data_IF_143146708765
#
_entry.id   IF_143146708765
#
_cell.length_a   1.000
_cell.length_b   1.000
_cell.length_c   1.000
_cell.angle_alpha   90.00
_cell.angle_beta   90.00
_cell.angle_gamma   90.00
#
_symmetry.space_group_name_H-M   'P 1'
#
loop_
_entity.id
_entity.type
_entity.pdbx_description
1 polymer ?
2 non-polymer ?
3 non-polymer ?
4 non-polymer ?
5 non-polymer ?
6 water ?
#
# COMPACT_ATOMS: atom_id res chain seq x y z
N UNK A 9 -24.49 6.80 13.01
CA UNK A 9 -24.42 7.45 11.71
C UNK A 9 -23.99 6.48 10.62
N UNK A 10 -23.46 5.34 11.05
CA UNK A 10 -23.02 4.31 10.10
C UNK A 10 -24.14 3.87 9.17
N UNK A 11 -25.34 4.36 9.42
CA UNK A 11 -26.50 4.02 8.63
C UNK A 11 -26.92 5.03 7.55
N UNK A 12 -26.34 6.23 7.59
CA UNK A 12 -26.54 7.18 6.49
C UNK A 12 -25.25 7.42 5.70
N UNK A 13 -24.11 7.18 6.32
CA UNK A 13 -22.89 7.04 5.55
C UNK A 13 -23.17 5.87 4.62
N UNK A 14 -23.74 4.82 5.19
CA UNK A 14 -24.05 3.61 4.42
C UNK A 14 -25.08 3.86 3.33
N UNK A 15 -26.07 4.71 3.60
CA UNK A 15 -27.05 5.04 2.58
C UNK A 15 -26.35 5.74 1.42
N UNK A 16 -25.52 6.72 1.76
CA UNK A 16 -24.74 7.43 0.76
C UNK A 16 -23.89 6.49 -0.09
N UNK A 17 -23.19 5.58 0.56
CA UNK A 17 -22.29 4.67 -0.14
C UNK A 17 -23.09 3.78 -1.06
N UNK A 18 -24.17 3.20 -0.54
CA UNK A 18 -25.01 2.33 -1.32
C UNK A 18 -25.57 3.04 -2.54
N UNK A 19 -25.95 4.30 -2.33
CA UNK A 19 -26.51 5.11 -3.40
C UNK A 19 -25.44 5.31 -4.47
N UNK A 20 -24.28 5.79 -4.03
CA UNK A 20 -23.16 6.00 -4.92
C UNK A 20 -22.87 4.75 -5.74
N UNK A 21 -22.75 3.61 -5.08
CA UNK A 21 -22.46 2.38 -5.81
C UNK A 21 -23.56 1.99 -6.81
N UNK A 22 -24.81 2.14 -6.44
CA UNK A 22 -25.89 1.82 -7.37
C UNK A 22 -25.77 2.69 -8.61
N UNK A 23 -25.48 3.98 -8.41
CA UNK A 23 -25.33 4.88 -9.54
C UNK A 23 -24.27 4.35 -10.47
N UNK A 24 -23.12 3.97 -9.93
CA UNK A 24 -22.05 3.45 -10.77
C UNK A 24 -22.45 2.10 -11.39
N UNK A 25 -23.15 1.27 -10.62
CA UNK A 25 -23.58 -0.05 -11.10
C UNK A 25 -24.50 0.09 -12.32
N UNK A 26 -25.42 1.04 -12.25
CA UNK A 26 -26.45 1.19 -13.27
C UNK A 26 -26.00 2.09 -14.40
N UNK A 27 -24.80 2.62 -14.31
CA UNK A 27 -24.26 3.42 -15.41
C UNK A 27 -24.72 4.87 -15.39
N UNK A 28 -25.14 5.34 -14.23
CA UNK A 28 -25.61 6.71 -14.07
C UNK A 28 -24.49 7.70 -13.79
N UNK A 29 -23.32 7.18 -13.40
CA UNK A 29 -22.13 8.02 -13.24
C UNK A 29 -21.07 7.65 -14.26
N UNK A 30 -20.33 8.67 -14.72
CA UNK A 30 -19.35 8.49 -15.78
C UNK A 30 -18.15 7.68 -15.30
N UNK A 31 -17.79 6.66 -16.08
CA UNK A 31 -16.57 5.91 -15.87
C UNK A 31 -15.63 6.22 -17.03
N UNK A 32 -14.46 6.77 -16.72
CA UNK A 32 -13.50 7.17 -17.75
C UNK A 32 -12.45 6.11 -18.03
N UNK A 33 -11.84 6.19 -19.22
CA UNK A 33 -10.94 5.14 -19.65
C UNK A 33 -9.68 5.76 -20.19
N UNK A 34 -8.54 5.30 -19.67
CA UNK A 34 -7.23 5.70 -20.16
C UNK A 34 -6.86 4.77 -21.31
N UNK A 35 -6.02 5.25 -22.23
CA UNK A 35 -5.72 4.48 -23.43
C UNK A 35 -4.67 3.40 -23.23
N UNK A 36 -4.28 3.15 -21.99
CA UNK A 36 -3.42 1.99 -21.69
C UNK A 36 -4.04 1.17 -20.56
N UNK A 37 -3.54 -0.04 -20.35
CA UNK A 37 -4.12 -0.90 -19.31
C UNK A 37 -3.92 -0.32 -17.91
N UNK A 38 -4.93 -0.53 -17.07
CA UNK A 38 -4.96 -0.04 -15.70
C UNK A 38 -5.30 -1.17 -14.73
N UNK A 39 -4.40 -1.43 -13.79
CA UNK A 39 -4.65 -2.37 -12.69
C UNK A 39 -4.93 -1.60 -11.41
N UNK A 40 -6.03 -1.90 -10.76
CA UNK A 40 -6.29 -1.26 -9.49
C UNK A 40 -5.97 -2.23 -8.36
N UNK A 41 -5.34 -1.68 -7.33
CA UNK A 41 -5.15 -2.36 -6.07
C UNK A 41 -5.89 -1.54 -5.04
N UNK A 42 -6.66 -2.20 -4.18
CA UNK A 42 -7.38 -1.48 -3.15
C UNK A 42 -7.84 -2.42 -2.07
N UNK A 43 -8.66 -1.90 -1.15
CA UNK A 43 -9.22 -2.73 -0.11
C UNK A 43 -10.49 -2.09 0.37
N UNK A 44 -11.11 -2.64 1.42
CA UNK A 44 -12.44 -2.17 1.80
C UNK A 44 -12.46 -1.33 3.07
N UNK A 45 -11.36 -1.35 3.81
CA UNK A 45 -11.35 -0.72 5.13
C UNK A 45 -10.19 0.24 5.29
N UNK A 46 -10.33 1.13 6.27
CA UNK A 46 -9.22 1.95 6.70
C UNK A 46 -8.44 1.14 7.72
N UNK A 47 -7.13 1.31 7.75
CA UNK A 47 -6.32 0.64 8.74
C UNK A 47 -5.26 -0.30 8.19
N UNK A 48 -4.90 -0.13 6.92
CA UNK A 48 -3.82 -0.92 6.34
C UNK A 48 -4.18 -2.36 6.03
N UNK A 49 -3.63 -2.86 4.94
CA UNK A 49 -4.09 -4.10 4.36
C UNK A 49 -3.11 -4.65 3.39
N UNK A 50 -1.87 -4.15 3.42
CA UNK A 50 -0.84 -4.66 2.53
C UNK A 50 -0.88 -4.06 1.13
N UNK A 51 -1.64 -2.98 0.97
CA UNK A 51 -1.81 -2.34 -0.36
C UNK A 51 -0.50 -1.83 -0.94
N UNK A 52 0.23 -1.06 -0.14
CA UNK A 52 1.48 -0.47 -0.63
C UNK A 52 2.44 -1.59 -0.96
N UNK A 53 2.55 -2.58 -0.07
CA UNK A 53 3.46 -3.70 -0.32
C UNK A 53 3.02 -4.46 -1.56
N UNK A 54 1.71 -4.64 -1.71
CA UNK A 54 1.25 -5.43 -2.86
C UNK A 54 1.51 -4.72 -4.19
N UNK A 55 1.28 -3.40 -4.19
CA UNK A 55 1.59 -2.58 -5.34
C UNK A 55 3.06 -2.69 -5.73
N UNK A 56 3.94 -2.71 -4.74
CA UNK A 56 5.37 -2.87 -5.03
C UNK A 56 5.68 -4.27 -5.52
N UNK A 57 5.04 -5.28 -4.92
CA UNK A 57 5.15 -6.63 -5.43
C UNK A 57 4.72 -6.66 -6.92
N UNK A 58 3.60 -6.01 -7.22
CA UNK A 58 3.06 -6.02 -8.57
C UNK A 58 3.94 -5.29 -9.58
N UNK A 59 4.40 -4.11 -9.20
CA UNK A 59 5.28 -3.36 -10.09
C UNK A 59 6.47 -4.24 -10.48
N UNK A 60 6.98 -4.99 -9.50
CA UNK A 60 8.09 -5.91 -9.76
C UNK A 60 7.73 -7.01 -10.78
N UNK A 61 6.52 -7.57 -10.71
CA UNK A 61 6.13 -8.55 -11.74
C UNK A 61 6.19 -7.93 -13.13
N UNK A 62 5.81 -6.66 -13.24
CA UNK A 62 5.75 -5.98 -14.52
C UNK A 62 7.06 -5.29 -14.90
N UNK A 63 8.18 -5.77 -14.36
CA UNK A 63 9.46 -5.11 -14.57
C UNK A 63 9.84 -4.92 -16.04
N UNK A 64 9.22 -5.69 -16.93
CA UNK A 64 9.51 -5.57 -18.36
C UNK A 64 8.62 -4.54 -19.06
N UNK A 65 7.76 -3.87 -18.29
CA UNK A 65 6.91 -2.82 -18.84
C UNK A 65 7.31 -1.46 -18.27
N UNK A 66 6.96 -0.39 -18.99
CA UNK A 66 7.06 0.94 -18.41
C UNK A 66 5.86 1.11 -17.46
N UNK A 67 6.15 1.18 -16.16
CA UNK A 67 5.13 1.18 -15.12
C UNK A 67 4.97 2.56 -14.50
N UNK A 68 3.73 3.00 -14.35
CA UNK A 68 3.47 4.21 -13.59
C UNK A 68 2.43 3.91 -12.51
N UNK A 69 2.72 4.34 -11.30
CA UNK A 69 1.77 4.19 -10.21
C UNK A 69 1.03 5.49 -10.02
N UNK A 70 -0.28 5.41 -9.92
CA UNK A 70 -1.12 6.59 -9.75
C UNK A 70 -1.64 6.55 -8.34
N UNK A 71 -1.25 7.54 -7.53
CA UNK A 71 -1.65 7.60 -6.11
C UNK A 71 -2.42 8.87 -5.85
N UNK A 72 -3.17 8.89 -4.76
CA UNK A 72 -3.97 10.05 -4.40
C UNK A 72 -3.14 11.15 -3.73
N UNK A 73 -2.07 10.73 -3.04
CA UNK A 73 -1.27 11.64 -2.25
C UNK A 73 -1.95 11.95 -0.92
N UNK A 74 -1.68 11.11 0.11
CA UNK A 74 -2.37 11.21 1.40
C UNK A 74 -1.69 12.12 2.41
N UNK A 75 -2.33 13.26 2.65
CA UNK A 75 -1.76 14.32 3.47
C UNK A 75 -0.38 14.89 3.14
N UNK A 76 -0.22 15.33 1.91
CA UNK A 76 1.05 15.88 1.45
C UNK A 76 1.15 17.39 1.33
N UNK A 77 2.37 17.90 1.25
CA UNK A 77 2.57 19.34 1.09
C UNK A 77 2.72 19.73 -0.39
N UNK A 78 1.61 19.65 -1.11
CA UNK A 78 1.55 19.93 -2.54
C UNK A 78 0.11 19.77 -3.04
N UNK A 79 -0.22 20.39 -4.17
CA UNK A 79 -1.59 20.34 -4.69
C UNK A 79 -1.67 20.03 -6.18
N UNK A 80 -2.84 19.54 -6.61
CA UNK A 80 -3.08 19.23 -8.01
C UNK A 80 -2.43 17.92 -8.41
N UNK A 81 -2.02 17.84 -9.68
CA UNK A 81 -1.32 16.66 -10.18
C UNK A 81 0.19 16.81 -10.04
N UNK A 82 0.83 15.78 -9.51
CA UNK A 82 2.24 15.87 -9.19
C UNK A 82 3.00 14.63 -9.61
N UNK A 83 4.09 14.83 -10.35
CA UNK A 83 4.97 13.73 -10.68
C UNK A 83 5.98 13.53 -9.55
N UNK A 84 5.87 12.39 -8.87
CA UNK A 84 6.71 12.11 -7.72
C UNK A 84 8.06 11.59 -8.15
N UNK A 85 8.05 10.61 -9.06
CA UNK A 85 9.30 10.12 -9.62
C UNK A 85 9.11 9.75 -11.08
N UNK A 86 10.18 9.93 -11.84
CA UNK A 86 10.20 9.58 -13.26
C UNK A 86 11.17 8.42 -13.44
N UNK A 87 10.61 7.26 -13.71
CA UNK A 87 11.41 6.03 -13.83
C UNK A 87 12.57 5.97 -12.85
N UNK A 88 12.30 6.29 -11.60
CA UNK A 88 13.28 6.12 -10.53
C UNK A 88 13.82 7.43 -10.01
N UNK A 89 13.72 8.47 -10.83
CA UNK A 89 14.24 9.78 -10.48
C UNK A 89 13.28 10.50 -9.55
N UNK A 90 13.52 10.37 -8.25
CA UNK A 90 12.77 11.13 -7.26
C UNK A 90 12.76 12.59 -7.69
N UNK A 91 11.68 13.29 -7.41
CA UNK A 91 11.54 14.68 -7.88
C UNK A 91 10.96 15.62 -6.83
N UNK A 92 10.61 15.06 -5.68
CA UNK A 92 10.07 15.86 -4.57
C UNK A 92 10.50 15.24 -3.23
N UNK A 93 10.41 16.02 -2.15
CA UNK A 93 10.64 15.49 -0.83
C UNK A 93 9.50 14.53 -0.48
N UNK A 94 9.67 13.73 0.57
CA UNK A 94 8.61 12.82 0.97
C UNK A 94 7.40 13.60 1.48
N UNK A 95 7.66 14.75 2.12
CA UNK A 95 6.60 15.65 2.52
C UNK A 95 5.70 16.07 1.35
N UNK A 96 6.31 16.48 0.24
CA UNK A 96 5.55 16.89 -0.93
C UNK A 96 4.78 15.73 -1.56
N UNK A 97 5.28 14.51 -1.42
CA UNK A 97 4.69 13.37 -2.13
C UNK A 97 3.62 12.63 -1.33
N UNK A 98 3.74 12.63 0.00
CA UNK A 98 3.00 11.71 0.82
C UNK A 98 3.90 10.51 1.04
N UNK A 99 3.86 9.93 2.24
CA UNK A 99 4.85 8.91 2.56
C UNK A 99 4.75 7.63 1.70
N UNK A 100 3.55 7.16 1.43
CA UNK A 100 3.43 5.95 0.61
C UNK A 100 3.94 6.11 -0.81
N UNK A 101 3.48 7.15 -1.54
CA UNK A 101 4.00 7.31 -2.90
C UNK A 101 5.51 7.47 -2.89
N UNK A 102 6.03 8.19 -1.90
CA UNK A 102 7.47 8.39 -1.82
C UNK A 102 8.18 7.05 -1.57
N UNK A 103 7.64 6.23 -0.65
CA UNK A 103 8.25 4.94 -0.35
C UNK A 103 8.29 4.07 -1.60
N UNK A 104 7.16 3.99 -2.29
CA UNK A 104 7.10 3.24 -3.54
C UNK A 104 8.13 3.78 -4.52
N UNK A 105 8.14 5.10 -4.70
CA UNK A 105 9.06 5.75 -5.62
C UNK A 105 10.50 5.41 -5.25
N UNK A 106 10.78 5.37 -3.95
CA UNK A 106 12.13 5.10 -3.47
C UNK A 106 12.56 3.64 -3.62
N UNK A 107 11.65 2.71 -3.36
CA UNK A 107 11.99 1.30 -3.41
C UNK A 107 11.86 0.70 -4.81
N UNK A 108 11.37 1.50 -5.76
CA UNK A 108 11.11 1.02 -7.12
C UNK A 108 11.83 1.95 -8.11
N UNK A 109 13.15 1.79 -8.25
CA UNK A 109 13.99 2.69 -9.05
C UNK A 109 13.66 2.66 -10.53
N UNK A 110 12.79 1.74 -10.93
CA UNK A 110 12.47 1.54 -12.33
C UNK A 110 11.08 2.06 -12.70
N UNK A 111 10.35 2.55 -11.70
CA UNK A 111 8.95 2.90 -11.86
C UNK A 111 8.71 4.41 -11.76
N UNK A 112 7.68 4.90 -12.44
CA UNK A 112 7.23 6.28 -12.27
C UNK A 112 6.12 6.34 -11.24
N UNK A 113 5.99 7.49 -10.58
CA UNK A 113 4.92 7.65 -9.60
C UNK A 113 4.29 9.02 -9.77
N UNK A 114 2.97 9.04 -9.82
CA UNK A 114 2.22 10.28 -9.95
C UNK A 114 1.20 10.39 -8.84
N UNK A 115 1.13 11.56 -8.21
CA UNK A 115 0.12 11.82 -7.19
C UNK A 115 -0.96 12.75 -7.73
N UNK A 116 -2.22 12.36 -7.58
CA UNK A 116 -3.33 13.15 -8.12
C UNK A 116 -4.67 12.72 -7.52
N UNK A 117 -5.41 13.70 -7.02
CA UNK A 117 -6.76 13.43 -6.51
C UNK A 117 -7.61 12.82 -7.63
N UNK A 118 -7.51 13.39 -8.82
CA UNK A 118 -8.22 12.81 -9.95
C UNK A 118 -7.29 11.90 -10.72
N UNK A 119 -7.48 10.59 -10.60
CA UNK A 119 -6.51 9.64 -11.13
C UNK A 119 -6.44 9.68 -12.65
N UNK A 120 -7.57 10.00 -13.29
CA UNK A 120 -7.62 10.04 -14.75
C UNK A 120 -6.69 11.12 -15.25
N UNK A 121 -6.80 12.30 -14.62
CA UNK A 121 -5.96 13.44 -14.97
C UNK A 121 -4.49 13.10 -14.78
N UNK A 122 -4.19 12.48 -13.64
CA UNK A 122 -2.86 11.98 -13.39
C UNK A 122 -2.39 11.09 -14.51
N UNK A 123 -3.26 10.20 -14.98
CA UNK A 123 -2.87 9.31 -16.06
C UNK A 123 -2.55 10.07 -17.33
N UNK A 124 -3.36 11.08 -17.63
CA UNK A 124 -3.14 11.87 -18.84
C UNK A 124 -1.79 12.59 -18.82
N UNK A 125 -1.48 13.23 -17.68
CA UNK A 125 -0.21 13.91 -17.57
C UNK A 125 0.91 12.89 -17.74
N UNK A 126 0.76 11.74 -17.08
CA UNK A 126 1.77 10.69 -17.17
C UNK A 126 1.99 10.18 -18.61
N UNK A 127 0.89 9.97 -19.34
CA UNK A 127 0.99 9.61 -20.76
C UNK A 127 1.76 10.65 -21.55
N UNK A 128 1.39 11.91 -21.36
CA UNK A 128 2.06 13.01 -22.02
C UNK A 128 3.56 13.07 -21.73
N UNK A 129 3.92 12.90 -20.46
CA UNK A 129 5.31 13.12 -20.04
C UNK A 129 6.16 11.85 -19.87
N UNK A 130 5.51 10.70 -19.65
CA UNK A 130 6.24 9.49 -19.31
C UNK A 130 5.97 8.31 -20.25
N UNK A 131 4.92 8.43 -21.06
CA UNK A 131 4.49 7.33 -21.93
C UNK A 131 4.60 5.98 -21.24
N UNK A 132 3.86 5.79 -20.14
CA UNK A 132 3.92 4.47 -19.50
C UNK A 132 3.09 3.44 -20.28
N UNK A 133 3.41 2.15 -20.10
CA UNK A 133 2.65 1.11 -20.79
C UNK A 133 1.53 0.56 -19.92
N UNK A 134 1.62 0.77 -18.62
CA UNK A 134 0.64 0.24 -17.69
C UNK A 134 0.56 1.12 -16.43
N UNK A 135 -0.66 1.35 -15.94
CA UNK A 135 -0.84 2.08 -14.71
C UNK A 135 -1.24 1.13 -13.60
N UNK A 136 -0.73 1.39 -12.39
CA UNK A 136 -1.26 0.72 -11.21
C UNK A 136 -1.91 1.76 -10.33
N UNK A 137 -3.18 1.56 -10.01
CA UNK A 137 -3.86 2.45 -9.08
C UNK A 137 -3.53 2.00 -7.69
N UNK A 138 -2.79 2.86 -7.01
CA UNK A 138 -2.57 2.70 -5.59
C UNK A 138 -3.89 3.07 -4.89
N UNK A 139 -4.49 2.10 -4.23
CA UNK A 139 -5.69 2.34 -3.45
C UNK A 139 -6.85 2.84 -4.32
N UNK A 140 -7.24 2.08 -5.34
CA UNK A 140 -8.18 2.57 -6.33
C UNK A 140 -9.53 1.85 -6.41
N UNK A 141 -9.86 1.11 -5.37
CA UNK A 141 -11.03 0.26 -5.44
C UNK A 141 -12.33 1.07 -5.39
N UNK A 142 -12.33 2.11 -4.56
CA UNK A 142 -13.47 3.02 -4.43
C UNK A 142 -13.53 4.12 -5.50
N UNK A 143 -12.44 4.30 -6.24
CA UNK A 143 -12.36 5.33 -7.29
C UNK A 143 -12.95 4.80 -8.60
N UNK A 144 -14.23 4.46 -8.56
CA UNK A 144 -14.90 3.82 -9.70
C UNK A 144 -14.99 4.67 -10.98
N UNK A 145 -14.77 5.98 -10.83
CA UNK A 145 -14.76 6.88 -11.97
C UNK A 145 -13.66 6.55 -12.98
N UNK A 146 -12.62 5.82 -12.57
CA UNK A 146 -11.58 5.45 -13.52
C UNK A 146 -11.68 3.98 -13.82
N UNK A 147 -11.79 3.64 -15.09
CA UNK A 147 -11.93 2.25 -15.48
C UNK A 147 -10.65 1.48 -15.22
N UNK A 148 -10.76 0.28 -14.66
CA UNK A 148 -9.60 -0.59 -14.50
C UNK A 148 -9.83 -1.89 -15.24
N UNK A 149 -8.78 -2.38 -15.91
CA UNK A 149 -8.86 -3.63 -16.65
C UNK A 149 -8.73 -4.85 -15.74
N UNK A 150 -8.10 -4.67 -14.58
CA UNK A 150 -8.01 -5.72 -13.58
C UNK A 150 -8.20 -5.07 -12.22
N UNK A 151 -9.25 -5.48 -11.51
CA UNK A 151 -9.60 -4.87 -10.24
C UNK A 151 -9.17 -5.83 -9.15
N UNK A 152 -8.09 -5.52 -8.45
CA UNK A 152 -7.61 -6.41 -7.41
C UNK A 152 -8.00 -5.90 -6.03
N UNK A 153 -8.61 -6.76 -5.24
CA UNK A 153 -9.07 -6.36 -3.91
C UNK A 153 -8.33 -7.14 -2.84
N UNK A 154 -7.73 -6.41 -1.90
CA UNK A 154 -7.09 -7.00 -0.72
C UNK A 154 -8.10 -7.14 0.42
N UNK A 155 -8.07 -8.28 1.07
CA UNK A 155 -8.92 -8.54 2.23
C UNK A 155 -8.01 -9.09 3.32
N UNK A 156 -8.19 -8.60 4.56
CA UNK A 156 -7.56 -9.24 5.72
C UNK A 156 -8.66 -9.84 6.59
N UNK A 157 -8.31 -10.93 7.29
CA UNK A 157 -9.28 -11.64 8.13
C UNK A 157 -10.22 -10.70 8.90
N UNK A 158 -9.66 -9.65 9.47
CA UNK A 158 -10.42 -8.71 10.29
C UNK A 158 -11.60 -8.07 9.55
N UNK A 159 -11.39 -7.69 8.29
CA UNK A 159 -12.47 -7.12 7.48
C UNK A 159 -13.76 -7.93 7.56
N UNK A 160 -13.63 -9.25 7.68
CA UNK A 160 -14.78 -10.15 7.57
C UNK A 160 -15.78 -9.99 8.70
N UNK A 161 -15.31 -9.42 9.81
CA UNK A 161 -16.17 -9.22 10.96
C UNK A 161 -16.21 -7.75 11.34
N UNK A 162 -15.85 -6.89 10.40
CA UNK A 162 -15.87 -5.46 10.64
C UNK A 162 -17.20 -4.88 10.17
N UNK A 163 -17.36 -3.57 10.34
CA UNK A 163 -18.61 -2.92 9.99
C UNK A 163 -18.33 -1.56 9.41
N UNK A 164 -19.36 -0.92 8.87
CA UNK A 164 -19.20 0.36 8.20
C UNK A 164 -18.79 1.50 9.15
N UNK A 165 -17.94 2.39 8.65
CA UNK A 165 -17.66 3.66 9.30
C UNK A 165 -18.94 4.44 9.59
N UNK A 166 -18.94 5.25 10.67
CA UNK A 166 -17.86 5.35 11.67
C UNK A 166 -17.79 4.25 12.72
N UNK A 167 -18.85 3.46 12.82
CA UNK A 167 -18.88 2.37 13.78
C UNK A 167 -17.63 1.47 13.66
N UNK A 168 -17.42 0.88 12.48
CA UNK A 168 -16.27 0.04 12.24
C UNK A 168 -15.35 0.64 11.18
N UNK A 169 -14.48 -0.19 10.62
CA UNK A 169 -13.46 0.30 9.70
C UNK A 169 -13.79 0.20 8.21
N UNK A 170 -14.95 -0.36 7.87
CA UNK A 170 -15.30 -0.57 6.47
C UNK A 170 -15.68 0.73 5.75
N UNK A 171 -15.06 0.97 4.61
CA UNK A 171 -15.43 2.09 3.76
C UNK A 171 -16.65 1.72 2.90
N UNK A 172 -16.87 0.43 2.71
CA UNK A 172 -17.99 -0.07 1.91
C UNK A 172 -18.40 -1.40 2.47
N UNK A 173 -19.67 -1.81 2.23
CA UNK A 173 -20.18 -3.11 2.69
C UNK A 173 -19.44 -4.26 2.02
N UNK A 174 -19.39 -5.40 2.70
CA UNK A 174 -18.70 -6.58 2.18
C UNK A 174 -19.28 -7.08 0.85
N UNK A 175 -20.53 -6.77 0.56
CA UNK A 175 -21.11 -7.20 -0.71
C UNK A 175 -20.34 -6.63 -1.92
N UNK A 176 -19.67 -5.49 -1.72
CA UNK A 176 -18.96 -4.84 -2.81
C UNK A 176 -17.73 -5.64 -3.23
N UNK A 177 -17.46 -6.71 -2.50
CA UNK A 177 -16.46 -7.68 -2.89
C UNK A 177 -16.72 -8.16 -4.32
N UNK A 178 -17.98 -8.08 -4.74
CA UNK A 178 -18.39 -8.56 -6.06
C UNK A 178 -17.74 -7.79 -7.20
N UNK A 179 -17.25 -6.58 -6.92
CA UNK A 179 -16.62 -5.78 -7.96
C UNK A 179 -15.20 -6.23 -8.30
N UNK A 180 -14.65 -7.14 -7.49
CA UNK A 180 -13.26 -7.58 -7.69
C UNK A 180 -13.10 -8.58 -8.83
N UNK A 181 -12.01 -8.50 -9.58
CA UNK A 181 -11.71 -9.53 -10.58
C UNK A 181 -10.88 -10.59 -9.87
N UNK A 182 -10.10 -10.16 -8.90
CA UNK A 182 -9.25 -11.08 -8.15
C UNK A 182 -9.17 -10.62 -6.71
N UNK A 183 -9.13 -11.58 -5.80
CA UNK A 183 -8.95 -11.28 -4.40
C UNK A 183 -7.56 -11.68 -3.91
N UNK A 184 -6.95 -10.82 -3.11
CA UNK A 184 -5.69 -11.14 -2.43
C UNK A 184 -5.93 -11.17 -0.92
N UNK A 185 -5.68 -12.31 -0.30
CA UNK A 185 -5.90 -12.51 1.14
C UNK A 185 -4.61 -12.28 1.95
N UNK A 186 -4.54 -11.13 2.61
CA UNK A 186 -3.27 -10.65 3.16
C UNK A 186 -3.04 -10.98 4.64
N UNK A 187 -1.83 -10.70 5.10
CA UNK A 187 -1.39 -11.01 6.46
C UNK A 187 -1.49 -12.48 6.82
N UNK A 188 -1.29 -13.37 5.85
CA UNK A 188 -1.37 -14.79 6.18
C UNK A 188 -0.33 -15.17 7.23
N UNK A 189 0.84 -14.52 7.19
CA UNK A 189 1.92 -14.88 8.09
C UNK A 189 1.63 -14.47 9.55
N UNK A 190 0.58 -13.70 9.77
CA UNK A 190 0.28 -13.31 11.14
C UNK A 190 -1.19 -13.55 11.52
N UNK A 191 -2.08 -13.59 10.53
CA UNK A 191 -3.48 -13.92 10.77
C UNK A 191 -4.07 -14.76 9.62
N UNK A 192 -3.67 -16.04 9.54
CA UNK A 192 -4.07 -16.88 8.42
C UNK A 192 -5.59 -16.95 8.33
N UNK A 193 -6.12 -17.05 7.12
CA UNK A 193 -7.56 -17.29 6.93
C UNK A 193 -7.87 -17.73 5.51
N UNK A 194 -9.02 -18.36 5.35
CA UNK A 194 -9.50 -18.82 4.05
C UNK A 194 -10.74 -18.00 3.68
N UNK A 195 -10.97 -17.85 2.37
CA UNK A 195 -12.14 -17.15 1.92
C UNK A 195 -12.49 -17.53 0.47
N UNK A 196 -13.52 -18.36 0.33
CA UNK A 196 -13.89 -18.87 -0.99
C UNK A 196 -15.12 -18.16 -1.57
N UNK A 197 -14.98 -17.68 -2.80
CA UNK A 197 -16.02 -16.93 -3.48
C UNK A 197 -16.18 -17.38 -4.92
N UNK A 198 -15.30 -18.26 -5.39
CA UNK A 198 -15.28 -18.64 -6.79
C UNK A 198 -14.42 -17.70 -7.65
N UNK A 199 -14.07 -16.54 -7.11
CA UNK A 199 -13.17 -15.64 -7.83
C UNK A 199 -11.73 -16.10 -7.69
N UNK A 200 -10.87 -15.73 -8.64
CA UNK A 200 -9.45 -16.04 -8.49
C UNK A 200 -8.93 -15.41 -7.21
N UNK A 201 -8.34 -16.23 -6.35
CA UNK A 201 -8.00 -15.84 -5.00
C UNK A 201 -6.55 -16.25 -4.70
N UNK A 202 -5.79 -15.35 -4.08
CA UNK A 202 -4.38 -15.57 -3.83
C UNK A 202 -4.01 -15.18 -2.39
N UNK A 203 -3.37 -16.09 -1.67
CA UNK A 203 -2.87 -15.78 -0.33
C UNK A 203 -1.56 -15.00 -0.41
N UNK A 204 -1.46 -13.94 0.38
CA UNK A 204 -0.26 -13.11 0.40
C UNK A 204 0.47 -13.27 1.72
N UNK A 205 1.75 -13.57 1.66
CA UNK A 205 2.57 -13.71 2.86
C UNK A 205 3.67 -12.65 2.85
N UNK A 206 4.04 -12.17 4.02
CA UNK A 206 5.21 -11.30 4.12
C UNK A 206 6.33 -12.10 4.78
N UNK A 207 7.45 -12.25 4.06
CA UNK A 207 8.62 -12.97 4.57
C UNK A 207 9.61 -11.97 5.19
N UNK A 208 9.63 -11.91 6.52
CA UNK A 208 10.48 -10.95 7.21
C UNK A 208 11.90 -11.49 7.29
N UNK A 209 12.74 -11.01 6.39
CA UNK A 209 14.03 -11.63 6.14
C UNK A 209 15.20 -10.68 6.40
N UNK A 210 14.92 -9.38 6.44
CA UNK A 210 16.00 -8.42 6.30
C UNK A 210 15.87 -7.23 7.22
N UNK A 211 16.96 -6.50 7.34
CA UNK A 211 17.04 -5.34 8.21
C UNK A 211 17.75 -4.24 7.45
N UNK A 212 17.22 -3.03 7.53
CA UNK A 212 17.80 -1.89 6.83
C UNK A 212 18.32 -0.86 7.80
N UNK A 213 19.49 -0.30 7.50
CA UNK A 213 19.93 0.89 8.22
C UNK A 213 19.24 2.11 7.63
N UNK A 214 19.46 3.26 8.24
CA UNK A 214 18.68 4.44 7.92
C UNK A 214 19.11 5.05 6.59
N UNK A 215 20.15 4.49 5.98
CA UNK A 215 20.52 4.87 4.61
C UNK A 215 19.98 3.85 3.61
N UNK A 216 19.05 3.02 4.07
CA UNK A 216 18.38 2.01 3.24
C UNK A 216 19.34 0.98 2.66
N UNK A 217 20.33 0.61 3.47
CA UNK A 217 21.23 -0.49 3.13
C UNK A 217 20.92 -1.69 4.01
N UNK A 218 21.03 -2.89 3.44
CA UNK A 218 20.83 -4.12 4.19
C UNK A 218 21.95 -4.37 5.18
N UNK A 219 21.58 -4.74 6.41
CA UNK A 219 22.55 -5.08 7.43
C UNK A 219 22.09 -6.36 8.12
N UNK A 220 23.04 -7.14 8.66
CA UNK A 220 22.60 -8.37 9.30
C UNK A 220 21.85 -8.03 10.56
N UNK A 221 20.96 -8.90 11.03
CA UNK A 221 20.31 -8.66 12.29
C UNK A 221 21.33 -8.65 13.43
N UNK A 222 22.59 -8.91 13.07
CA UNK A 222 23.64 -9.08 14.06
C UNK A 222 23.66 -8.06 15.19
N UNK A 223 23.14 -6.87 14.92
CA UNK A 223 23.14 -5.79 15.89
C UNK A 223 22.01 -5.96 16.91
N UNK A 224 21.03 -6.80 16.59
CA UNK A 224 19.86 -6.98 17.45
C UNK A 224 20.06 -7.96 18.61
N UNK A 225 21.07 -8.81 18.52
CA UNK A 225 21.27 -9.90 19.49
C UNK A 225 21.60 -9.41 20.88
N UNK A 226 20.89 -9.97 21.85
CA UNK A 226 21.22 -9.73 23.23
C UNK A 226 21.17 -8.22 23.44
N UNK A 227 20.35 -7.56 22.62
CA UNK A 227 20.06 -6.14 22.77
C UNK A 227 18.55 -5.96 22.62
N UNK A 228 17.95 -5.22 23.54
CA UNK A 228 16.53 -4.92 23.47
C UNK A 228 16.33 -3.59 22.77
N UNK A 229 15.39 -3.55 21.82
CA UNK A 229 15.15 -2.36 21.04
C UNK A 229 13.94 -1.57 21.54
N UNK A 230 13.94 -0.29 21.21
CA UNK A 230 12.73 0.51 21.28
C UNK A 230 12.11 0.49 19.88
N UNK A 231 10.91 -0.08 19.78
CA UNK A 231 10.21 -0.19 18.50
C UNK A 231 9.11 0.85 18.41
N UNK A 232 8.83 1.29 17.19
CA UNK A 232 7.75 2.23 16.94
C UNK A 232 7.33 2.18 15.49
N UNK A 233 6.14 2.70 15.20
CA UNK A 233 5.66 2.85 13.83
C UNK A 233 4.45 3.77 13.77
N UNK A 234 4.18 4.29 12.57
CA UNK A 234 3.05 5.17 12.34
C UNK A 234 2.43 4.61 11.08
N UNK A 235 1.52 3.66 11.27
CA UNK A 235 0.98 2.84 10.20
C UNK A 235 -0.55 2.87 10.29
N UNK A 236 -1.20 2.25 9.31
CA UNK A 236 -2.63 2.04 9.39
C UNK A 236 -2.99 1.22 10.63
N UNK A 237 -2.17 0.22 10.96
CA UNK A 237 -2.39 -0.58 12.16
C UNK A 237 -1.06 -0.98 12.78
N UNK A 238 -0.67 -0.28 13.86
CA UNK A 238 0.60 -0.54 14.53
C UNK A 238 0.59 -1.90 15.22
N UNK A 239 -0.60 -2.43 15.43
CA UNK A 239 -0.76 -3.68 16.14
C UNK A 239 -0.11 -4.84 15.42
N UNK A 240 -0.24 -4.92 14.10
CA UNK A 240 0.31 -6.07 13.38
C UNK A 240 1.84 -6.03 13.30
N UNK A 241 2.41 -4.83 13.32
CA UNK A 241 3.86 -4.69 13.35
C UNK A 241 4.35 -5.20 14.70
N UNK A 242 3.71 -4.72 15.76
CA UNK A 242 4.02 -5.12 17.12
C UNK A 242 3.98 -6.66 17.25
N UNK A 243 2.98 -7.28 16.64
CA UNK A 243 2.86 -8.75 16.72
C UNK A 243 3.93 -9.47 15.89
N UNK A 244 4.23 -8.96 14.70
CA UNK A 244 5.30 -9.53 13.89
C UNK A 244 6.60 -9.57 14.70
N UNK A 245 6.87 -8.49 15.44
CA UNK A 245 8.09 -8.41 16.23
C UNK A 245 8.11 -9.50 17.30
N UNK A 246 6.98 -9.69 17.98
CA UNK A 246 6.89 -10.72 19.00
C UNK A 246 7.07 -12.10 18.38
N UNK A 247 6.39 -12.36 17.27
CA UNK A 247 6.52 -13.65 16.62
C UNK A 247 7.95 -13.91 16.17
N UNK A 248 8.69 -12.85 15.87
CA UNK A 248 10.06 -13.03 15.40
C UNK A 248 11.03 -13.24 16.55
N UNK A 249 10.54 -13.04 17.78
CA UNK A 249 11.38 -13.21 18.95
C UNK A 249 12.34 -12.05 19.14
N UNK A 250 12.04 -10.92 18.51
CA UNK A 250 12.84 -9.70 18.73
C UNK A 250 12.52 -9.13 20.10
N UNK A 251 13.56 -8.82 20.86
CA UNK A 251 13.38 -8.27 22.21
C UNK A 251 13.02 -6.80 22.14
N UNK A 252 11.82 -6.47 22.58
CA UNK A 252 11.33 -5.09 22.48
C UNK A 252 11.08 -4.54 23.87
N UNK A 253 11.96 -3.64 24.32
CA UNK A 253 11.83 -3.08 25.66
C UNK A 253 10.71 -2.04 25.73
N UNK A 254 10.42 -1.37 24.62
CA UNK A 254 9.36 -0.37 24.62
C UNK A 254 8.76 -0.24 23.23
N UNK A 255 7.48 0.15 23.17
CA UNK A 255 6.81 0.38 21.90
C UNK A 255 6.02 1.68 21.85
N UNK A 256 6.37 2.55 20.90
CA UNK A 256 5.67 3.80 20.71
C UNK A 256 4.77 3.68 19.49
N UNK A 257 3.48 3.92 19.71
CA UNK A 257 2.48 3.79 18.66
C UNK A 257 2.08 5.16 18.15
N UNK A 258 2.55 5.51 16.96
CA UNK A 258 2.27 6.81 16.36
C UNK A 258 1.12 6.74 15.33
N UNK A 259 0.49 7.88 15.05
CA UNK A 259 -0.59 7.97 14.07
C UNK A 259 -0.10 7.60 12.67
N UNK A 260 -1.00 7.07 11.84
CA UNK A 260 -0.64 6.76 10.46
C UNK A 260 -0.05 8.01 9.81
N UNK A 261 1.02 7.84 9.05
CA UNK A 261 1.60 8.95 8.31
C UNK A 261 2.27 9.98 9.21
N UNK A 262 2.52 9.61 10.46
CA UNK A 262 3.19 10.51 11.41
C UNK A 262 4.45 11.13 10.79
N UNK A 263 4.72 12.41 11.04
CA UNK A 263 5.85 13.09 10.40
C UNK A 263 7.17 13.09 11.19
N UNK A 264 7.15 12.59 12.42
CA UNK A 264 8.36 12.47 13.22
C UNK A 264 9.11 13.79 13.40
N UNK A 265 8.40 14.90 13.27
CA UNK A 265 9.03 16.22 13.37
C UNK A 265 9.69 16.47 14.72
N UNK A 266 9.09 15.92 15.78
CA UNK A 266 9.61 16.14 17.13
C UNK A 266 10.28 14.88 17.70
N UNK A 267 10.77 14.01 16.82
CA UNK A 267 11.41 12.77 17.25
C UNK A 267 12.92 12.94 17.47
N UNK A 268 13.37 12.57 18.66
CA UNK A 268 14.77 12.69 19.02
C UNK A 268 15.18 11.42 19.74
N UNK A 269 16.02 10.60 19.09
CA UNK A 269 16.42 9.31 19.64
C UNK A 269 17.32 9.52 20.86
N UNK A 270 17.25 8.58 21.79
CA UNK A 270 18.09 8.62 22.98
C UNK A 270 19.44 7.98 22.65
N UNK A 271 20.51 8.61 23.09
CA UNK A 271 21.86 8.09 22.90
C UNK A 271 21.96 6.69 23.49
N UNK A 272 22.60 5.78 22.76
CA UNK A 272 22.87 4.46 23.29
C UNK A 272 21.74 3.48 23.05
N UNK A 273 20.62 3.96 22.52
CA UNK A 273 19.47 3.07 22.27
C UNK A 273 19.37 2.68 20.81
N UNK A 274 18.73 1.55 20.56
CA UNK A 274 18.61 1.10 19.18
C UNK A 274 17.13 1.01 18.85
N UNK A 275 16.75 1.62 17.72
CA UNK A 275 15.37 1.75 17.31
C UNK A 275 15.03 0.86 16.13
N UNK A 276 13.84 0.29 16.18
CA UNK A 276 13.39 -0.62 15.16
C UNK A 276 12.02 -0.20 14.66
N UNK A 277 11.92 0.09 13.36
CA UNK A 277 10.67 0.61 12.80
C UNK A 277 10.50 0.05 11.39
N UNK A 278 9.52 0.55 10.63
CA UNK A 278 9.31 0.06 9.25
C UNK A 278 9.86 0.95 8.14
N UNK A 279 9.90 0.42 6.91
CA UNK A 279 10.44 1.27 5.83
C UNK A 279 9.60 2.53 5.66
N UNK A 280 8.30 2.42 5.92
CA UNK A 280 7.38 3.54 5.75
C UNK A 280 7.76 4.66 6.69
N UNK A 281 8.16 4.31 7.92
CA UNK A 281 8.64 5.30 8.88
C UNK A 281 10.06 5.79 8.57
N UNK A 282 10.92 4.86 8.18
CA UNK A 282 12.35 5.13 7.99
C UNK A 282 12.62 6.21 6.95
N UNK A 283 11.74 6.35 5.94
CA UNK A 283 11.94 7.36 4.90
C UNK A 283 11.93 8.74 5.52
N UNK A 284 11.34 8.82 6.70
CA UNK A 284 11.23 10.13 7.35
C UNK A 284 12.34 10.32 8.35
N UNK A 285 13.25 9.37 8.42
CA UNK A 285 14.31 9.40 9.44
C UNK A 285 15.66 9.01 8.85
N UNK A 286 15.87 9.36 7.58
CA UNK A 286 17.06 8.92 6.88
C UNK A 286 18.27 9.57 7.54
N UNK A 287 19.32 8.81 7.72
CA UNK A 287 20.49 9.35 8.39
C UNK A 287 20.59 9.27 9.91
N UNK A 288 19.47 9.12 10.62
CA UNK A 288 19.56 8.88 12.07
C UNK A 288 20.27 7.57 12.22
N UNK A 289 21.43 7.59 12.85
CA UNK A 289 22.34 6.43 12.86
C UNK A 289 21.92 5.16 13.62
N UNK A 290 21.08 5.30 14.64
CA UNK A 290 20.73 4.10 15.44
C UNK A 290 19.30 3.65 15.17
N UNK A 291 18.79 3.97 14.00
CA UNK A 291 17.41 3.63 13.64
C UNK A 291 17.40 2.68 12.47
N UNK A 292 16.75 1.54 12.66
CA UNK A 292 16.71 0.48 11.67
C UNK A 292 15.27 0.14 11.31
N UNK A 293 15.07 -0.46 10.13
CA UNK A 293 13.76 -0.95 9.75
C UNK A 293 13.76 -2.44 9.46
N UNK A 294 12.70 -3.11 9.90
CA UNK A 294 12.45 -4.49 9.52
C UNK A 294 11.93 -4.49 8.10
N UNK A 295 12.53 -5.30 7.24
CA UNK A 295 12.12 -5.35 5.85
C UNK A 295 11.68 -6.78 5.54
N UNK A 296 10.97 -6.98 4.45
CA UNK A 296 10.40 -8.28 4.11
C UNK A 296 10.22 -8.43 2.60
N UNK A 297 10.03 -9.66 2.14
CA UNK A 297 9.66 -9.92 0.75
C UNK A 297 8.18 -10.28 0.73
N UNK A 298 7.50 -9.93 -0.34
CA UNK A 298 6.10 -10.31 -0.48
C UNK A 298 6.11 -11.55 -1.35
N UNK A 299 5.39 -12.57 -0.92
CA UNK A 299 5.29 -13.83 -1.64
C UNK A 299 3.81 -14.15 -1.88
N UNK A 300 3.48 -14.54 -3.11
CA UNK A 300 2.09 -14.85 -3.46
C UNK A 300 1.93 -16.33 -3.82
N UNK A 301 0.95 -16.98 -3.20
CA UNK A 301 0.55 -18.31 -3.63
C UNK A 301 0.09 -18.26 -5.09
N UNK A 302 0.51 -19.26 -5.86
CA UNK A 302 0.09 -19.39 -7.25
C UNK A 302 0.43 -18.15 -8.05
N UNK A 303 1.67 -17.70 -7.90
CA UNK A 303 2.14 -16.51 -8.59
C UNK A 303 1.99 -16.67 -10.10
N UNK A 304 2.31 -17.86 -10.58
CA UNK A 304 2.20 -18.14 -11.99
C UNK A 304 0.78 -17.86 -12.51
N UNK A 305 -0.21 -18.18 -11.69
CA UNK A 305 -1.61 -17.97 -12.05
C UNK A 305 -1.92 -16.48 -12.08
N UNK A 306 -1.44 -15.76 -11.08
CA UNK A 306 -1.59 -14.31 -11.04
C UNK A 306 -0.98 -13.64 -12.28
N UNK A 307 0.22 -14.05 -12.66
CA UNK A 307 0.86 -13.51 -13.86
C UNK A 307 0.01 -13.65 -15.15
N UNK A 308 -0.49 -14.84 -15.43
CA UNK A 308 -1.29 -15.04 -16.63
C UNK A 308 -2.48 -14.11 -16.58
N UNK A 309 -3.08 -14.05 -15.39
CA UNK A 309 -4.22 -13.18 -15.16
C UNK A 309 -3.86 -11.72 -15.41
N UNK A 310 -2.69 -11.29 -14.94
CA UNK A 310 -2.27 -9.91 -15.14
C UNK A 310 -2.01 -9.62 -16.64
N UNK A 311 -1.29 -10.51 -17.32
CA UNK A 311 -0.95 -10.23 -18.71
C UNK A 311 -2.12 -10.21 -19.71
N UNK A 312 -3.28 -10.76 -19.31
CA UNK A 312 -4.48 -10.67 -20.13
C UNK A 312 -4.85 -9.22 -20.48
N UNK A 313 -4.47 -8.27 -19.64
CA UNK A 313 -4.86 -6.89 -19.86
C UNK A 313 -4.17 -6.24 -21.06
N UNK A 314 -3.07 -6.84 -21.51
CA UNK A 314 -2.30 -6.27 -22.63
C UNK A 314 -2.78 -6.70 -24.02
N UNK A 315 -3.84 -7.50 -24.07
CA UNK A 315 -4.31 -8.03 -25.34
C UNK A 315 -5.71 -7.49 -25.66
#
# INVERSE_FOLDING_TARGET
>A
MLRSSLLPFSYLYEKIINFRNTLYDKGFLKIKKLPVPVISVGNLSVGGSGKTSFVMYLADLLKDKRVCILSRGYKRKSKGTLIVSEYGNLKVSWEEAGDEPYLMAKLLPHVSVVASEDRYKGGLLALEKLSPEVFILDDGFQHRKLHRDLNILLLKKKDLKDRLLPAGNLREPLKEIRRADALVLTYQEVEPFEFFTGKPTFKMFREFCCLLNSDFEEVPFDILKEREVIAFSGLGDNGQFRKVLKNLGIKVKEFMSFPDHYDYSDFTPEEGEIYLTTPKDLIKLQGYENVFALNFKVKLEREEKLKKLIYRIFY
#
